data_IF_151850149459
#
_entry.id   IF_151850149459
#
_cell.length_a   1.000
_cell.length_b   1.000
_cell.length_c   1.000
_cell.angle_alpha   90.00
_cell.angle_beta   90.00
_cell.angle_gamma   90.00
#
_symmetry.space_group_name_H-M   'P 1'
#
loop_
_entity.id
_entity.type
_entity.pdbx_description
1 polymer ?
#
# COMPACT_ATOMS: atom_id res chain seq x y z
N UNK A 1 28.71 4.86 -18.95
CA UNK A 1 28.41 3.76 -17.66
C UNK A 1 28.90 4.04 -16.23
N UNK A 2 27.97 4.93 -15.67
CA UNK A 2 28.32 5.10 -13.93
C UNK A 2 26.82 4.56 -13.29
N UNK A 3 26.86 3.02 -12.59
CA UNK A 3 26.11 2.90 -11.75
C UNK A 3 26.29 3.93 -10.32
N UNK A 4 25.45 4.94 -10.00
CA UNK A 4 24.94 5.21 -8.95
C UNK A 4 24.18 4.41 -8.10
N UNK A 5 24.80 3.03 -7.34
CA UNK A 5 23.71 2.52 -6.32
C UNK A 5 23.50 3.75 -4.99
N UNK A 6 22.85 4.01 -5.27
CA UNK A 6 22.42 4.91 -3.89
C UNK A 6 22.27 3.74 -2.46
N UNK A 7 23.42 3.59 -1.84
CA UNK A 7 23.21 3.17 -0.47
C UNK A 7 22.22 3.42 0.55
N UNK A 8 20.89 3.12 0.54
CA UNK A 8 19.99 3.59 1.16
C UNK A 8 20.26 3.07 2.67
N UNK A 9 21.09 4.21 3.49
CA UNK A 9 21.55 4.03 5.09
C UNK A 9 20.10 3.89 5.94
N UNK A 10 20.11 2.48 6.04
CA UNK A 10 18.84 2.61 7.22
C UNK A 10 19.39 2.52 8.48
N UNK A 11 18.68 3.93 9.25
CA UNK A 11 19.13 4.23 10.50
C UNK A 11 18.27 3.84 11.40
N UNK A 12 18.82 2.74 11.91
CA UNK A 12 18.22 1.65 12.95
C UNK A 12 18.67 2.51 14.20
N UNK A 13 18.02 3.56 15.11
CA UNK A 13 18.22 4.05 16.16
C UNK A 13 17.53 2.95 17.30
N UNK A 14 18.59 2.62 17.54
CA UNK A 14 18.32 1.93 18.36
C UNK A 14 18.10 2.65 20.00
N UNK A 15 16.27 2.80 20.30
CA UNK A 15 15.90 3.14 21.47
C UNK A 15 16.40 2.03 22.86
N UNK A 16 17.75 2.59 23.46
CA UNK A 16 17.79 2.05 24.99
C UNK A 16 16.69 2.10 25.92
N UNK A 17 15.75 1.06 26.13
CA UNK A 17 14.78 0.91 26.71
C UNK A 17 14.86 0.76 28.39
N UNK A 18 15.28 1.50 28.89
CA UNK A 18 15.18 1.39 30.87
C UNK A 18 14.34 0.64 31.31
N UNK A 19 14.85 -0.52 31.38
CA UNK A 19 13.26 -1.13 31.91
C UNK A 19 13.20 -0.62 33.44
N UNK A 20 12.13 -0.04 33.74
CA UNK A 20 11.99 -0.31 34.87
C UNK A 20 10.93 -1.28 35.05
N UNK A 21 10.81 -2.54 36.02
CA UNK A 21 10.31 -3.43 36.40
C UNK A 21 8.72 -2.56 37.27
N UNK A 22 7.66 -2.33 36.65
CA UNK A 22 6.52 -2.01 36.95
C UNK A 22 5.60 -3.04 36.93
N UNK A 23 5.12 -3.55 38.02
CA UNK A 23 3.70 -4.57 37.69
C UNK A 23 3.36 -4.33 36.29
N UNK A 24 3.13 -4.86 35.40
CA UNK A 24 2.41 -5.05 34.08
C UNK A 24 1.16 -4.44 33.93
N UNK A 25 0.34 -3.29 33.77
CA UNK A 25 -0.23 -2.83 33.79
C UNK A 25 -1.43 -3.38 32.18
N UNK A 26 -2.34 -3.92 32.31
CA UNK A 26 -2.68 -4.00 31.07
C UNK A 26 -3.41 -2.35 30.25
N UNK A 27 -2.65 -2.73 28.80
CA UNK A 27 -3.01 -1.76 27.70
C UNK A 27 -4.22 -1.20 28.06
N UNK A 28 -4.48 -0.33 28.03
CA UNK A 28 -5.93 0.75 27.54
C UNK A 28 -5.32 0.91 26.20
N UNK A 29 -6.74 -0.16 25.60
CA UNK A 29 -6.54 0.25 24.06
C UNK A 29 -7.22 1.61 23.64
N UNK A 30 -8.11 2.13 24.91
CA UNK A 30 -8.36 3.74 24.37
C UNK A 30 -7.19 4.57 24.30
N UNK A 31 -7.59 5.48 23.23
CA UNK A 31 -7.16 6.99 23.39
C UNK A 31 -6.13 6.85 21.71
N UNK A 32 -5.17 7.98 21.41
CA UNK A 32 -4.77 8.14 20.65
C UNK A 32 -3.74 7.81 20.55
N UNK A 33 -2.89 6.67 19.02
CA UNK A 33 -1.53 5.69 18.97
C UNK A 33 -0.86 6.63 17.39
N UNK A 34 0.45 6.31 17.85
CA UNK A 34 1.28 6.65 16.63
C UNK A 34 2.15 4.82 16.24
N UNK A 35 2.23 4.26 14.73
CA UNK A 35 2.43 3.21 14.61
C UNK A 35 3.46 3.63 13.28
N UNK A 36 4.46 2.63 13.15
CA UNK A 36 5.84 2.29 12.40
C UNK A 36 5.25 1.07 11.65
N UNK A 37 4.72 0.67 10.15
CA UNK A 37 4.81 -0.36 9.75
C UNK A 37 5.77 -0.68 8.17
N UNK A 38 5.97 -1.74 8.50
CA UNK A 38 6.98 -2.40 7.12
C UNK A 38 6.38 -3.47 6.56
N UNK A 39 6.46 -3.71 5.26
CA UNK A 39 5.87 -4.93 4.99
C UNK A 39 6.19 -5.12 3.43
N UNK A 40 5.30 -6.39 2.79
CA UNK A 40 5.55 -6.76 1.13
C UNK A 40 4.70 -6.58 0.62
N UNK A 41 4.46 -5.71 -0.63
CA UNK A 41 2.94 -6.13 -1.18
C UNK A 41 3.32 -6.14 -2.76
N UNK A 42 2.34 -6.85 -3.39
CA UNK A 42 2.02 -7.30 -4.40
C UNK A 42 0.92 -6.92 -5.18
N UNK A 43 1.34 -6.34 -6.25
CA UNK A 43 -0.12 -5.32 -6.84
C UNK A 43 0.12 -5.69 -8.46
N UNK A 44 -1.00 -5.90 -8.87
CA UNK A 44 -2.16 -6.49 -10.41
C UNK A 44 -1.99 -4.95 -10.64
N UNK A 45 -1.81 -4.73 -12.12
CA UNK A 45 -2.24 -3.85 -12.87
C UNK A 45 -2.93 -4.31 -14.08
N UNK A 46 -3.93 -4.21 -14.42
CA UNK A 46 -4.51 -4.93 -15.51
C UNK A 46 -5.09 -3.88 -16.65
N UNK A 47 -4.39 -3.47 -18.02
CA UNK A 47 -5.71 -3.05 -19.07
C UNK A 47 -6.09 -4.13 -19.63
N UNK A 48 -7.61 -3.98 -19.55
CA UNK A 48 -8.54 -4.21 -20.45
C UNK A 48 -8.55 -3.65 -21.20
N UNK A 49 -9.25 -4.02 -22.57
CA UNK A 49 -9.85 -3.60 -24.10
C UNK A 49 -9.28 -2.02 -24.25
N UNK A 50 -8.14 -2.29 -23.87
CA UNK A 50 -7.54 -0.63 -24.64
C UNK A 50 -7.57 -0.96 -26.04
N UNK A 51 -8.38 0.07 -26.15
CA UNK A 51 -8.19 0.14 -28.13
C UNK A 51 -7.63 1.58 -29.02
N UNK A 52 -6.64 0.90 -29.51
CA UNK A 52 -5.51 2.03 -30.38
C UNK A 52 -5.64 1.51 -31.59
N UNK A 53 -5.88 2.17 -32.60
CA UNK A 53 -5.94 2.42 -33.97
C UNK A 53 -6.47 0.97 -34.68
N UNK A 54 -8.08 0.60 -33.93
CA UNK A 54 -8.31 -0.33 -34.08
C UNK A 54 -8.16 -1.85 -33.80
N UNK A 55 -6.95 -1.97 -32.62
CA UNK A 55 -7.11 -3.11 -32.15
C UNK A 55 -6.65 -3.29 -31.13
N UNK A 56 -7.20 -4.47 -30.04
CA UNK A 56 -7.57 -4.47 -28.64
C UNK A 56 -5.94 -4.47 -27.86
N UNK A 57 -5.48 -4.21 -26.91
CA UNK A 57 -4.72 -3.84 -26.35
C UNK A 57 -4.64 -4.57 -24.45
N UNK A 58 -4.57 -6.18 -24.39
CA UNK A 58 -4.00 -6.19 -23.33
C UNK A 58 -2.67 -6.68 -22.33
N UNK A 59 -2.86 -5.88 -21.43
CA UNK A 59 -1.67 -6.10 -20.63
C UNK A 59 -2.01 -6.46 -19.17
N UNK A 60 -1.28 -6.94 -18.42
CA UNK A 60 -0.94 -7.61 -16.73
C UNK A 60 0.01 -7.34 -15.82
N UNK A 61 0.29 -6.39 -15.79
CA UNK A 61 1.39 -6.21 -14.87
C UNK A 61 1.63 -6.81 -13.15
N UNK A 62 2.44 -8.03 -12.98
CA UNK A 62 2.60 -7.66 -11.39
C UNK A 62 3.54 -6.96 -10.69
N UNK A 63 3.72 -6.64 -10.21
CA UNK A 63 4.54 -5.90 -9.45
C UNK A 63 4.81 -6.29 -7.79
N UNK A 64 6.07 -6.05 -7.24
CA UNK A 64 5.73 -6.44 -6.15
C UNK A 64 7.25 -5.80 -5.18
N UNK A 65 7.03 -5.60 -4.00
CA UNK A 65 8.20 -5.28 -3.25
C UNK A 65 7.79 -4.68 -2.07
N UNK A 66 8.94 -4.58 -1.80
CA UNK A 66 9.44 -3.84 0.33
C UNK A 66 8.02 -2.76 0.26
N UNK A 67 7.60 -2.04 1.77
CA UNK A 67 6.80 -0.94 2.13
C UNK A 67 7.60 -0.83 3.11
N UNK A 68 7.30 0.41 3.44
CA UNK A 68 7.12 1.05 4.95
C UNK A 68 6.22 2.27 5.21
N UNK A 69 5.07 2.75 6.58
CA UNK A 69 4.29 3.65 6.61
C UNK A 69 4.59 3.41 7.70
N UNK A 70 3.83 4.88 7.91
CA UNK A 70 3.63 5.37 9.62
C UNK A 70 1.93 5.54 9.41
N UNK A 71 1.38 5.37 10.57
CA UNK A 71 0.10 5.52 10.92
C UNK A 71 -0.05 6.24 12.04
N UNK A 72 -1.35 6.74 12.21
CA UNK A 72 -1.64 7.24 13.29
C UNK A 72 -3.80 7.64 13.50
N UNK A 73 -3.72 7.51 14.53
CA UNK A 73 -5.62 7.59 14.78
C UNK A 73 -6.15 7.44 16.18
N UNK A 74 -7.04 7.12 16.42
CA UNK A 74 -7.64 6.70 17.84
C UNK A 74 -8.67 5.79 18.11
N UNK A 75 -8.42 5.13 19.10
CA UNK A 75 -9.32 4.07 19.63
C UNK A 75 -9.99 4.36 20.79
N UNK A 76 -11.48 3.57 20.95
CA UNK A 76 -12.91 3.70 21.58
C UNK A 76 -12.81 2.38 21.97
N UNK A 77 -12.75 2.04 23.55
CA UNK A 77 -13.25 0.67 23.78
C UNK A 77 -14.93 0.79 24.02
N UNK A 78 -15.40 0.54 23.27
CA UNK A 78 -16.94 0.58 23.41
C UNK A 78 -17.06 -0.61 24.66
N UNK A 79 -16.84 -1.40 25.46
CA UNK A 79 -16.73 -2.08 25.77
C UNK A 79 -15.46 -2.92 26.46
N UNK A 80 -15.67 -3.98 27.20
CA UNK A 80 -14.26 -4.25 27.88
C UNK A 80 -13.85 -5.50 26.83
N UNK A 81 -14.55 -5.88 25.95
CA UNK A 81 -14.05 -6.44 24.44
C UNK A 81 -13.88 -5.73 23.38
N UNK A 82 -14.50 -4.63 22.81
CA UNK A 82 -14.82 -4.30 21.67
C UNK A 82 -14.30 -3.09 21.73
N UNK A 83 -13.25 -2.74 20.39
CA UNK A 83 -12.63 -1.70 20.03
C UNK A 83 -13.07 -1.19 19.01
N UNK A 84 -13.55 0.33 18.68
CA UNK A 84 -13.94 0.91 17.40
C UNK A 84 -12.96 1.90 17.04
N UNK A 85 -11.96 2.10 16.08
CA UNK A 85 -10.87 3.07 15.87
C UNK A 85 -10.87 3.70 14.22
N UNK A 86 -10.49 4.93 14.19
CA UNK A 86 -10.12 5.68 13.19
C UNK A 86 -8.77 5.56 12.82
N UNK A 87 -8.41 5.36 11.63
CA UNK A 87 -6.74 4.71 11.14
C UNK A 87 -6.41 6.46 10.30
N UNK A 88 -5.82 6.85 10.14
CA UNK A 88 -4.66 8.08 8.91
C UNK A 88 -4.09 7.28 8.96
N UNK A 89 -3.36 6.90 7.51
CA UNK A 89 -1.79 5.72 7.11
C UNK A 89 -1.53 6.63 5.87
N UNK A 90 -0.41 6.84 6.00
CA UNK A 90 0.33 7.00 4.73
C UNK A 90 1.92 5.57 4.79
N UNK A 91 2.14 5.20 3.46
CA UNK A 91 3.02 4.43 3.16
C UNK A 91 3.62 4.29 1.45
N UNK A 92 4.69 4.56 2.30
CA UNK A 92 5.96 4.61 -0.06
C UNK A 92 6.65 2.77 0.17
N UNK A 93 6.24 2.91 -1.20
CA UNK A 93 7.01 1.83 -1.89
C UNK A 93 8.15 1.50 -2.84
N UNK A 94 8.71 0.61 -2.26
CA UNK A 94 10.06 0.22 -3.77
C UNK A 94 9.20 -1.05 -4.18
N UNK A 95 8.71 -1.00 -5.43
CA UNK A 95 7.90 -1.47 -6.11
C UNK A 95 8.16 -1.38 -7.46
N UNK A 96 8.57 -2.34 -7.94
CA UNK A 96 8.59 -1.95 -9.92
C UNK A 96 8.49 -2.59 -10.73
N UNK A 97 7.38 -2.84 -11.70
CA UNK A 97 7.87 -3.71 -12.95
C UNK A 97 7.98 -2.94 -14.43
N UNK A 98 8.23 -3.88 -15.41
CA UNK A 98 7.88 -3.62 -16.64
C UNK A 98 7.84 -4.88 -17.20
N UNK A 99 6.63 -4.87 -18.69
CA UNK A 99 6.11 -5.94 -18.91
C UNK A 99 5.68 -4.77 -20.41
N UNK A 100 5.72 -6.04 -21.73
CA UNK A 100 5.56 -5.65 -22.88
C UNK A 100 4.61 -5.56 -23.01
N UNK A 101 3.92 -4.40 -23.75
CA UNK A 101 1.97 -4.85 -24.23
C UNK A 101 1.85 -5.58 -25.33
N UNK A 102 0.95 -6.36 -25.49
CA UNK A 102 0.44 -7.80 -25.87
C UNK A 102 -0.81 -6.77 -27.17
N UNK A 103 -0.23 -6.60 -28.29
CA UNK A 103 -1.41 -6.54 -29.46
C UNK A 103 -1.74 -7.84 -29.80
N UNK A 104 -3.36 -7.71 -29.61
CA UNK A 104 -4.14 -9.04 -30.25
C UNK A 104 -3.27 -10.49 -29.91
N UNK A 105 -2.60 -9.68 -28.61
CA UNK A 105 -1.72 -11.72 -28.32
C UNK A 105 -0.60 -11.65 -28.55
N UNK A 106 0.06 -10.99 -29.38
CA UNK A 106 1.53 -10.62 -29.69
C UNK A 106 2.26 -9.81 -29.03
N UNK A 107 3.52 -9.92 -28.60
CA UNK A 107 4.41 -8.80 -28.02
C UNK A 107 4.41 -7.82 -29.07
N UNK A 108 3.90 -6.28 -28.58
CA UNK A 108 4.41 -5.35 -29.46
C UNK A 108 5.46 -4.57 -29.03
N UNK A 109 5.89 -3.12 -29.86
CA UNK A 109 7.32 -2.99 -29.47
C UNK A 109 7.31 -1.55 -28.56
N UNK A 110 6.03 -1.93 -27.55
CA UNK A 110 5.70 -0.81 -26.19
C UNK A 110 5.80 -1.56 -24.85
N UNK A 111 7.06 -0.79 -24.31
CA UNK A 111 7.12 -1.41 -22.95
C UNK A 111 6.90 -0.42 -22.06
N UNK A 112 5.73 -0.84 -21.04
CA UNK A 112 5.50 -0.13 -20.01
C UNK A 112 5.72 -0.59 -18.76
N UNK A 113 6.06 0.72 -17.83
CA UNK A 113 7.05 0.36 -16.79
C UNK A 113 6.04 0.80 -15.88
N UNK A 114 5.32 0.32 -14.90
CA UNK A 114 4.31 0.59 -13.91
C UNK A 114 4.94 0.64 -12.47
N UNK A 115 4.58 1.45 -11.39
CA UNK A 115 4.96 2.04 -10.07
C UNK A 115 3.76 2.29 -9.43
N UNK A 116 3.42 1.47 -7.81
CA UNK A 116 2.98 2.22 -7.08
C UNK A 116 4.35 3.19 -6.59
N UNK A 117 4.07 4.51 -5.67
CA UNK A 117 4.86 4.96 -5.55
C UNK A 117 4.58 5.66 -3.91
N UNK A 118 3.33 5.97 -3.95
CA UNK A 118 3.15 6.32 -2.13
C UNK A 118 1.19 5.91 -2.43
N UNK A 119 0.71 6.09 -0.81
CA UNK A 119 -0.25 5.58 -0.62
C UNK A 119 -1.09 6.52 0.44
N UNK A 120 -2.16 6.83 0.36
CA UNK A 120 -2.78 7.68 2.13
C UNK A 120 -4.10 6.80 2.19
N UNK A 121 -4.49 6.26 3.26
CA UNK A 121 -5.58 5.76 3.52
C UNK A 121 -6.30 6.61 5.31
N UNK A 122 -7.77 5.98 4.70
CA UNK A 122 -8.46 6.59 5.78
C UNK A 122 -9.25 5.65 6.27
N UNK A 123 -9.27 4.72 7.45
CA UNK A 123 -9.78 3.61 7.83
C UNK A 123 -10.18 3.76 8.85
N UNK A 124 -11.72 3.07 8.38
CA UNK A 124 -11.99 2.42 10.37
C UNK A 124 -11.81 1.14 11.20
N UNK A 125 -11.55 1.07 12.03
CA UNK A 125 -11.40 -0.23 12.84
C UNK A 125 -12.47 -0.20 13.59
N UNK A 126 -12.59 -2.09 13.78
CA UNK A 126 -13.32 -2.97 14.64
C UNK A 126 -12.33 -4.00 15.15
N UNK A 127 -12.04 -4.09 16.18
CA UNK A 127 -11.76 -5.23 17.03
C UNK A 127 -12.16 -5.60 18.18
N UNK A 128 -11.36 -6.60 18.29
CA UNK A 128 -12.14 -8.13 19.57
C UNK A 128 -11.15 -8.21 20.46
N UNK A 129 -11.03 -7.85 21.57
CA UNK A 129 -10.00 -8.47 22.70
C UNK A 129 -10.29 -10.03 22.68
N UNK A 130 -9.68 -11.15 22.26
CA UNK A 130 -9.43 -12.50 22.99
C UNK A 130 -8.95 -12.53 23.95
N UNK A 131 -8.09 -11.22 24.50
CA UNK A 131 -7.20 -11.54 26.36
C UNK A 131 -7.30 -10.25 25.92
N UNK A 132 -6.24 -9.72 27.62
CA UNK A 132 -6.08 -8.50 27.72
C UNK A 132 -5.03 -7.84 27.05
N UNK A 133 -4.31 -8.74 26.57
CA UNK A 133 -2.88 -8.51 25.15
C UNK A 133 -3.09 -8.39 23.90
N UNK A 134 -4.12 -8.93 23.15
CA UNK A 134 -4.21 -9.53 22.26
C UNK A 134 -5.76 -8.92 21.55
N UNK A 135 -5.17 -8.05 20.52
CA UNK A 135 -6.48 -7.70 19.56
C UNK A 135 -6.92 -8.22 18.55
N UNK A 136 -7.69 -8.83 17.90
CA UNK A 136 -7.68 -9.23 16.25
C UNK A 136 -8.74 -7.93 15.89
N UNK A 137 -8.48 -7.70 14.76
CA UNK A 137 -9.33 -6.84 14.04
C UNK A 137 -9.38 -6.91 12.42
N UNK A 138 -10.58 -6.01 12.44
CA UNK A 138 -10.37 -5.97 10.73
C UNK A 138 -10.55 -4.42 10.52
N UNK A 139 -9.92 -4.09 9.34
CA UNK A 139 -10.31 -2.74 8.77
C UNK A 139 -10.74 -2.31 7.67
N UNK A 140 -11.25 -1.19 7.17
CA UNK A 140 -11.83 -0.74 5.81
C UNK A 140 -11.89 0.41 5.70
N UNK A 141 -12.10 1.12 4.68
CA UNK A 141 -12.22 2.48 4.43
C UNK A 141 -11.61 3.44 3.08
N UNK A 142 -11.40 4.27 2.90
CA UNK A 142 -11.05 4.66 1.60
C UNK A 142 -9.52 4.81 1.51
N UNK A 143 -8.86 4.45 0.21
CA UNK A 143 -7.54 4.68 -0.13
C UNK A 143 -7.33 5.53 -1.73
N UNK A 144 -6.29 6.32 -1.03
CA UNK A 144 -6.22 6.83 -2.45
C UNK A 144 -4.43 6.28 -2.80
N UNK A 145 -4.27 6.12 -3.88
CA UNK A 145 -2.33 5.95 -4.33
C UNK A 145 -1.70 6.66 -5.62
N UNK A 146 -0.95 7.18 -5.27
CA UNK A 146 0.20 7.65 -6.66
C UNK A 146 0.91 6.78 -7.46
N UNK A 147 0.32 6.78 -9.17
CA UNK A 147 0.61 5.68 -9.65
C UNK A 147 1.73 6.70 -11.04
N UNK A 148 2.78 5.97 -10.46
CA UNK A 148 3.62 6.65 -11.75
C UNK A 148 3.48 5.24 -12.89
N UNK A 149 3.42 5.63 -14.15
CA UNK A 149 3.92 5.17 -15.41
C UNK A 149 4.57 5.49 -16.62
N UNK A 150 5.41 4.84 -17.37
CA UNK A 150 6.24 4.86 -18.10
C UNK A 150 6.30 4.72 -19.34
N UNK A 151 5.72 4.79 -20.37
CA UNK A 151 5.97 4.52 -21.63
C UNK A 151 6.80 4.75 -22.57
N UNK A 152 7.83 3.49 -23.02
CA UNK A 152 9.22 3.34 -24.57
C UNK A 152 8.24 2.62 -25.63
N UNK A 153 7.83 3.46 -26.18
CA UNK A 153 7.72 3.14 -27.85
C UNK A 153 9.10 3.04 -28.73
N UNK A 154 9.65 1.66 -29.21
CA UNK A 154 10.77 1.72 -30.09
C UNK A 154 10.83 2.23 -31.27
N UNK A 155 9.62 2.54 -31.77
CA UNK A 155 9.31 2.67 -33.58
C UNK A 155 8.22 3.27 -33.71
N UNK A 156 8.27 4.61 -33.66
CA UNK A 156 8.69 5.30 -33.79
C UNK A 156 9.18 5.29 -32.17
N UNK A 157 10.89 6.34 -31.65
CA UNK A 157 11.33 6.72 -30.48
C UNK A 157 10.40 7.28 -29.86
N UNK A 158 9.88 7.12 -29.05
CA UNK A 158 8.79 8.03 -28.04
C UNK A 158 8.81 7.56 -26.67
N UNK A 159 8.49 8.20 -25.93
CA UNK A 159 8.46 8.01 -24.26
C UNK A 159 7.71 9.11 -23.81
N UNK A 160 6.74 8.62 -22.77
CA UNK A 160 5.74 9.49 -22.19
C UNK A 160 5.70 8.88 -20.58
N UNK A 161 6.03 9.54 -20.21
CA UNK A 161 5.90 9.41 -18.29
C UNK A 161 4.58 9.91 -17.37
N UNK A 162 3.27 9.53 -17.07
CA UNK A 162 1.81 9.64 -16.06
C UNK A 162 2.27 9.22 -14.92
N UNK A 163 2.03 10.53 -14.80
CA UNK A 163 1.81 10.20 -12.98
C UNK A 163 0.12 10.47 -12.64
N UNK A 164 -0.29 9.73 -11.85
CA UNK A 164 -1.90 10.08 -11.29
C UNK A 164 -2.18 9.48 -9.89
N UNK A 165 -3.17 10.22 -9.19
CA UNK A 165 -3.96 9.69 -8.05
C UNK A 165 -4.82 9.13 -8.00
N UNK A 166 -5.06 7.38 -7.81
CA UNK A 166 -5.97 6.54 -8.46
C UNK A 166 -6.71 6.72 -6.51
N UNK A 167 -7.85 6.39 -6.99
CA UNK A 167 -8.70 6.18 -5.26
C UNK A 167 -9.69 5.09 -5.54
N UNK A 168 -9.67 4.46 -4.11
CA UNK A 168 -10.46 2.94 -3.92
C UNK A 168 -10.95 2.88 -3.00
N UNK A 169 -10.83 1.86 -2.34
CA UNK A 169 -11.21 1.20 -0.42
C UNK A 169 -10.53 -0.03 -0.35
N UNK A 170 -10.18 0.11 0.85
CA UNK A 170 -9.35 -1.04 1.50
C UNK A 170 -10.15 -1.64 2.62
N UNK A 171 -9.70 -3.03 2.49
CA UNK A 171 -10.30 -3.83 3.47
C UNK A 171 -9.08 -4.97 3.89
N UNK A 172 -9.00 -5.03 5.47
CA UNK A 172 -7.53 -5.71 5.82
C UNK A 172 -8.54 -6.50 7.40
N UNK A 173 -7.59 -7.47 8.05
CA UNK A 173 -7.54 -7.88 8.50
C UNK A 173 -6.62 -8.30 9.39
N UNK A 174 -6.27 -8.58 10.92
CA UNK A 174 -4.68 -8.15 11.81
C UNK A 174 -5.24 -8.93 12.76
N UNK A 175 -4.15 -8.75 13.66
CA UNK A 175 -4.02 -9.04 15.07
C UNK A 175 -2.73 -8.13 15.73
N UNK A 176 -3.42 -8.03 16.85
CA UNK A 176 -2.03 -6.45 17.32
C UNK A 176 -1.87 -7.10 19.07
N UNK A 177 -0.37 -7.49 19.29
CA UNK A 177 -0.39 -7.79 20.44
C UNK A 177 0.47 -6.79 21.44
N UNK A 178 0.01 -6.21 22.76
CA UNK A 178 0.46 -5.20 23.41
C UNK A 178 1.67 -6.47 24.35
N UNK A 179 3.04 -5.74 23.77
CA UNK A 179 4.22 -6.96 24.54
C UNK A 179 4.85 -6.23 25.75
N UNK A 180 5.22 -4.64 25.83
CA UNK A 180 5.01 -3.93 26.71
C UNK A 180 4.26 -2.50 27.33
N UNK A 181 4.06 -2.17 28.23
CA UNK A 181 3.20 -1.14 28.29
C UNK A 181 2.91 -0.85 27.97
N UNK A 182 2.61 0.61 26.94
CA UNK A 182 2.43 1.08 25.68
C UNK A 182 2.41 0.92 24.36
N UNK A 183 2.98 -0.06 24.33
CA UNK A 183 3.63 -0.85 22.66
C UNK A 183 2.82 -1.69 22.78
N UNK A 184 2.29 -2.04 21.13
CA UNK A 184 1.96 -3.31 20.94
C UNK A 184 2.77 -3.63 19.49
N UNK A 185 2.84 -4.70 19.19
CA UNK A 185 3.20 -5.14 17.45
C UNK A 185 2.08 -5.79 16.96
N UNK A 186 1.98 -5.21 15.81
CA UNK A 186 0.68 -5.43 14.60
C UNK A 186 1.09 -6.56 13.59
N UNK A 187 0.73 -7.32 13.26
CA UNK A 187 0.66 -7.87 11.73
C UNK A 187 -0.84 -7.57 11.16
N UNK A 188 -0.94 -7.38 10.14
CA UNK A 188 -2.37 -7.11 8.96
C UNK A 188 -1.74 -7.27 7.74
N UNK A 189 -2.90 -8.28 7.23
CA UNK A 189 -3.20 -8.48 5.61
C UNK A 189 -4.42 -7.49 5.30
N UNK A 190 -4.18 -6.52 4.45
CA UNK A 190 -4.75 -5.92 3.67
C UNK A 190 -4.82 -6.11 1.99
N UNK A 191 -6.39 -5.93 1.61
CA UNK A 191 -6.27 -5.78 0.32
C UNK A 191 -7.08 -4.33 -0.50
N UNK A 192 -6.83 -3.73 -1.46
CA UNK A 192 -6.68 -2.99 -1.48
C UNK A 192 -7.45 -2.95 -3.29
N UNK A 193 -8.34 -2.21 -3.82
CA UNK A 193 -8.84 -2.17 -5.32
C UNK A 193 -9.06 -0.77 -5.26
N UNK A 194 -8.15 -0.08 -6.58
CA UNK A 194 -8.20 1.21 -6.76
C UNK A 194 -8.74 1.19 -8.37
N UNK A 195 -10.16 1.87 -8.20
CA UNK A 195 -10.91 1.74 -9.52
C UNK A 195 -10.41 2.03 -10.39
N UNK A 196 -10.72 1.96 -11.31
CA UNK A 196 -10.38 2.25 -13.09
C UNK A 196 -10.41 3.61 -13.26
N UNK A 197 -9.71 4.08 -13.62
CA UNK A 197 -9.54 5.37 -14.36
C UNK A 197 -8.69 5.23 -15.64
N UNK A 198 -9.49 6.24 -16.00
CA UNK A 198 -9.17 6.30 -18.11
C UNK A 198 -7.88 7.24 -18.14
N UNK A 199 -6.99 6.75 -18.40
CA UNK A 199 -5.37 7.12 -18.73
C UNK A 199 -5.28 7.83 -20.18
N UNK A 200 -5.44 8.97 -20.81
CA UNK A 200 -5.38 9.88 -21.94
C UNK A 200 -3.93 9.68 -22.08
N UNK A 201 -3.55 8.95 -23.14
CA UNK A 201 -2.03 8.91 -23.33
C UNK A 201 -1.72 9.69 -24.84
N UNK A 202 -1.09 10.91 -24.55
CA UNK A 202 -1.32 11.72 -25.26
C UNK A 202 -0.04 11.70 -26.87
N UNK A 203 0.64 10.36 -26.54
CA UNK A 203 1.70 9.56 -27.95
C UNK A 203 0.50 8.79 -28.82
N UNK A 204 -0.51 8.76 -27.97
CA UNK A 204 -1.89 7.56 -29.23
C UNK A 204 -3.04 8.33 -29.40
N UNK A 205 -2.72 9.84 -29.36
CA UNK A 205 -3.94 10.60 -29.82
C UNK A 205 -4.97 10.81 -28.56
N UNK A 206 -4.70 10.69 -27.72
CA UNK A 206 -5.72 11.09 -26.31
C UNK A 206 -6.84 9.65 -26.39
N UNK A 207 -6.04 8.38 -26.88
CA UNK A 207 -7.09 7.21 -26.87
C UNK A 207 -7.37 6.82 -24.59
N UNK A 208 -8.65 6.54 -24.74
CA UNK A 208 -8.14 6.17 -23.41
C UNK A 208 -8.16 4.34 -22.93
N UNK A 209 -6.91 4.79 -21.83
CA UNK A 209 -6.50 3.65 -21.45
C UNK A 209 -7.36 3.13 -20.13
N UNK A 210 -8.19 2.41 -20.02
CA UNK A 210 -8.94 1.47 -18.56
C UNK A 210 -8.16 0.73 -17.96
N UNK A 211 -7.58 1.44 -16.75
CA UNK A 211 -7.10 0.08 -16.14
C UNK A 211 -7.63 0.31 -14.38
N UNK A 212 -7.55 -0.87 -14.26
CA UNK A 212 -7.81 -1.62 -13.14
C UNK A 212 -6.30 -1.89 -12.50
N UNK A 213 -6.42 -1.66 -11.19
CA UNK A 213 -5.08 -1.65 -10.09
C UNK A 213 -6.07 -2.72 -8.85
N UNK A 214 -5.47 -3.76 -8.15
CA UNK A 214 -5.58 -4.12 -7.32
C UNK A 214 -4.16 -4.35 -6.30
N UNK A 215 -4.16 -4.40 -4.95
CA UNK A 215 -2.94 -4.28 -4.20
C UNK A 215 -3.04 -5.40 -2.89
N UNK A 216 -2.28 -6.49 -2.92
CA UNK A 216 -2.20 -7.00 -1.60
C UNK A 216 -1.23 -7.11 -0.85
N UNK A 217 -1.26 -6.47 0.54
CA UNK A 217 -0.24 -6.66 1.63
C UNK A 217 -0.04 -6.77 2.50
N UNK A 218 0.78 -7.58 3.27
CA UNK A 218 1.19 -7.70 4.03
C UNK A 218 1.98 -7.17 5.26
N UNK A 219 1.67 -6.46 6.43
CA UNK A 219 2.76 -5.33 6.94
C UNK A 219 3.12 -6.11 8.28
N UNK A 220 3.98 -5.84 8.90
CA UNK A 220 4.04 -5.78 10.43
C UNK A 220 4.46 -4.47 10.94
N UNK A 221 4.25 -4.23 12.12
CA UNK A 221 4.35 -2.88 12.83
C UNK A 221 4.32 -3.01 14.16
N UNK A 222 4.87 -1.55 14.94
CA UNK A 222 4.98 -0.89 15.88
C UNK A 222 4.33 -0.08 16.41
N UNK A 223 3.06 0.32 17.28
CA UNK A 223 2.32 1.09 17.84
C UNK A 223 2.50 1.24 19.13
N UNK A 224 2.94 2.83 19.61
CA UNK A 224 2.76 3.57 20.98
C UNK A 224 1.09 4.07 21.05
N UNK A 225 0.89 3.53 22.31
CA UNK A 225 -0.63 4.26 22.69
C UNK A 225 -0.02 5.16 23.49
N UNK A 226 -0.99 6.12 23.69
CA UNK A 226 -0.77 7.66 24.97
C UNK A 226 -1.83 7.38 25.65
#
# INVERSE_FOLDING_TARGET
>A
MKNNSFKKIILVTTLALTTNLHAQENLDWSGPFVGLDAGYTWTTDEKNNASRDGFTYHAKNKDNGGLIGINTGYNFMMNEKWVLGFIGEYKTYDAQDSDVDLKDGVPDDVTTVSSVDQKVSLLAKLGYLIDSKTLLFITGGYATAEMSRHYDEVTPNRSEKHKNWQNGWSIGFGSAYNFYENLSANLEYRYTDLRTNDINIAMWNNAPQPQKVSQDEVTFGVTYHF
#
